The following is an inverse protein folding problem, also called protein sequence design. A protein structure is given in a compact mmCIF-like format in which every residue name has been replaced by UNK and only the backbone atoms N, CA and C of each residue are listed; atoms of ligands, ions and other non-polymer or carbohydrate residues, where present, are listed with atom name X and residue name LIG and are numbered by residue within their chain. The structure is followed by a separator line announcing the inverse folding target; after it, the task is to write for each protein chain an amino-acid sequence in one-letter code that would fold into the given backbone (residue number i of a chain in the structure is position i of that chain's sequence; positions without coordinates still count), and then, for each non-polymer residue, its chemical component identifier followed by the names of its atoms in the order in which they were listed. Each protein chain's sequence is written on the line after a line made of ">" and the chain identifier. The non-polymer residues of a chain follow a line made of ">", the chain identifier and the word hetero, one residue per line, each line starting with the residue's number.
data_IF_145787581348
#
_entry.id   IF_145787581348
#
_cell.length_a   1.000
_cell.length_b   1.000
_cell.length_c   1.000
_cell.angle_alpha   90.00
_cell.angle_beta   90.00
_cell.angle_gamma   90.00
#
_symmetry.space_group_name_H-M   'P 1'
#
loop_
_entity.id
_entity.type
_entity.pdbx_description
1 polymer ?
#
# COMPACT_ATOMS: atom_id res chain seq x y z
N UNK A 1 5.78 21.19 6.45
CA UNK A 1 5.69 21.41 8.21
C UNK A 1 4.87 19.94 7.95
N UNK A 2 3.99 19.29 7.41
CA UNK A 2 2.85 17.87 7.30
C UNK A 2 4.25 16.58 7.32
N UNK A 3 5.21 17.14 6.43
CA UNK A 3 5.59 16.28 6.34
C UNK A 3 6.33 14.94 7.59
N UNK A 4 6.45 16.12 8.67
CA UNK A 4 6.89 14.91 9.96
C UNK A 4 6.20 14.10 10.15
N UNK A 5 4.88 13.72 9.97
CA UNK A 5 4.45 13.15 10.18
C UNK A 5 4.13 11.79 9.13
N UNK A 6 5.15 11.39 8.46
CA UNK A 6 5.10 10.53 7.52
C UNK A 6 6.48 9.61 8.10
N UNK A 7 7.21 10.30 9.05
CA UNK A 7 8.14 9.66 10.06
C UNK A 7 7.43 8.95 11.31
N UNK A 8 6.39 8.85 11.66
CA UNK A 8 6.22 8.60 12.82
C UNK A 8 5.61 7.14 12.47
N UNK A 9 5.44 6.25 13.44
CA UNK A 9 4.52 5.14 13.15
C UNK A 9 3.24 4.85 12.79
N UNK A 10 2.45 4.16 12.70
CA UNK A 10 1.17 4.27 11.99
C UNK A 10 0.25 4.13 13.59
N UNK A 11 0.91 3.58 14.30
CA UNK A 11 -0.16 3.72 15.88
C UNK A 11 -0.02 4.84 16.43
N UNK A 12 1.20 5.93 16.03
CA UNK A 12 1.31 7.51 16.30
C UNK A 12 0.90 8.64 16.09
N UNK A 13 0.54 8.15 14.50
CA UNK A 13 0.04 8.63 13.38
C UNK A 13 -2.02 8.67 13.90
N UNK A 14 -2.07 7.28 14.26
CA UNK A 14 -3.60 6.88 14.68
C UNK A 14 -3.98 7.47 16.10
N UNK A 15 -3.40 7.80 16.99
CA UNK A 15 -3.40 8.26 18.20
C UNK A 15 -3.17 10.02 17.89
N UNK A 16 -2.98 11.06 17.08
CA UNK A 16 -3.40 12.13 16.41
C UNK A 16 -5.11 12.78 16.74
N UNK A 17 -4.97 13.28 17.70
CA UNK A 17 -6.36 14.15 18.05
C UNK A 17 -7.16 14.46 16.62
N UNK A 18 -8.26 14.08 16.20
CA UNK A 18 -8.72 14.75 15.28
C UNK A 18 -9.35 15.76 14.56
N UNK A 19 -9.44 16.69 15.75
CA UNK A 19 -9.51 18.38 15.65
C UNK A 19 -8.52 18.98 15.19
N UNK A 20 -6.92 18.47 15.89
CA UNK A 20 -6.02 19.04 15.50
C UNK A 20 -5.32 18.29 13.91
N UNK A 21 -5.76 17.42 13.33
CA UNK A 21 -5.47 17.10 12.44
C UNK A 21 -6.12 17.65 11.23
N UNK A 22 -7.19 18.01 12.02
CA UNK A 22 -8.50 19.05 10.84
C UNK A 22 -7.69 20.18 10.74
N UNK A 23 -7.34 20.84 11.92
CA UNK A 23 -6.90 22.20 11.67
C UNK A 23 -5.75 22.20 10.99
N UNK A 24 -4.46 21.22 10.91
CA UNK A 24 -3.57 21.10 10.63
C UNK A 24 -3.57 20.57 8.39
N UNK A 25 -5.10 19.97 8.75
CA UNK A 25 -4.88 19.49 7.27
C UNK A 25 -4.71 19.91 5.90
N UNK A 26 -4.76 21.30 5.54
CA UNK A 26 -4.40 22.14 4.43
C UNK A 26 -2.76 21.36 4.59
N UNK A 27 -2.06 21.46 5.53
CA UNK A 27 -0.74 21.05 5.15
C UNK A 27 -0.50 20.00 5.16
N UNK A 28 -0.81 19.09 5.83
CA UNK A 28 -0.76 17.92 5.77
C UNK A 28 -1.49 17.13 4.34
N UNK A 29 -2.64 17.71 3.75
CA UNK A 29 -3.22 17.54 2.32
C UNK A 29 -2.08 18.03 0.98
N UNK A 30 -0.98 18.10 1.39
CA UNK A 30 0.13 19.06 0.65
C UNK A 30 1.08 17.72 0.48
N UNK A 31 1.21 17.03 1.40
CA UNK A 31 2.45 15.72 1.25
C UNK A 31 2.43 14.94 0.46
N UNK A 32 3.39 14.71 -0.63
CA UNK A 32 2.86 14.10 -1.92
C UNK A 32 4.30 13.09 -1.72
N UNK A 33 5.02 13.16 -0.46
CA UNK A 33 6.24 11.80 -0.75
C UNK A 33 5.68 11.35 0.89
N UNK A 34 4.64 10.26 0.87
CA UNK A 34 4.11 9.57 2.49
C UNK A 34 4.35 8.44 2.42
N UNK A 35 4.65 7.14 3.15
CA UNK A 35 4.39 5.94 3.11
C UNK A 35 3.05 5.68 2.80
N UNK A 36 2.73 4.28 1.91
CA UNK A 36 1.23 4.43 1.21
C UNK A 36 0.48 4.10 3.21
N UNK A 37 1.42 3.69 4.33
CA UNK A 37 0.98 2.80 5.12
C UNK A 37 0.68 3.78 6.10
N UNK A 38 1.37 5.04 5.94
CA UNK A 38 1.11 6.20 7.34
C UNK A 38 -0.25 7.45 6.26
N UNK A 39 -0.12 7.03 4.79
CA UNK A 39 -1.29 7.97 4.14
C UNK A 39 -2.39 7.39 4.33
N UNK A 40 -2.27 5.62 4.58
CA UNK A 40 -3.99 5.11 5.14
C UNK A 40 -4.34 5.19 6.68
N UNK A 41 -3.21 5.95 7.55
CA UNK A 41 -3.94 6.41 8.62
C UNK A 41 -4.06 7.57 8.89
N UNK A 42 -3.55 8.16 7.73
CA UNK A 42 -3.96 9.86 7.96
C UNK A 42 -5.50 9.73 7.50
N UNK A 43 -6.06 8.73 6.29
CA UNK A 43 -6.97 9.18 5.70
C UNK A 43 -8.17 8.20 6.78
N UNK A 44 -7.73 7.35 7.55
CA UNK A 44 -8.29 6.39 8.43
C UNK A 44 -8.73 8.29 9.66
N UNK A 45 -7.92 8.93 10.13
CA UNK A 45 -8.33 10.08 10.60
C UNK A 45 -9.16 10.76 10.30
N UNK A 46 -8.87 11.31 8.76
CA UNK A 46 -9.86 12.35 8.12
C UNK A 46 -11.55 11.74 8.17
N UNK A 47 -11.84 10.40 8.19
CA UNK A 47 -13.02 9.70 8.46
C UNK A 47 -13.27 9.90 9.93
N UNK A 48 -12.62 9.80 10.71
CA UNK A 48 -13.20 10.98 12.28
C UNK A 48 -14.18 11.39 12.29
N UNK A 49 -15.55 11.34 13.14
CA UNK A 49 -16.11 12.23 13.06
C UNK A 49 -15.91 13.69 13.61
N UNK A 50 -15.11 13.54 14.17
CA UNK A 50 -14.52 15.34 14.57
C UNK A 50 -13.38 15.81 14.11
N UNK A 51 -12.52 15.08 12.81
CA UNK A 51 -12.20 15.47 11.89
C UNK A 51 -13.34 16.15 10.90
N UNK A 52 -13.22 15.26 9.26
CA UNK A 52 -14.25 15.60 8.27
C UNK A 52 -15.20 14.53 8.51
N UNK A 53 -15.61 13.48 8.99
CA UNK A 53 -16.53 12.70 9.17
C UNK A 53 -16.37 11.99 7.83
N UNK A 54 -18.02 11.54 7.66
CA UNK A 54 -18.20 10.16 6.16
C UNK A 54 -18.00 10.75 4.87
N UNK A 55 -17.18 10.09 4.07
CA UNK A 55 -16.63 10.76 2.54
C UNK A 55 -17.66 11.18 1.85
N UNK A 56 -18.65 10.49 1.91
CA UNK A 56 -19.85 10.80 1.10
C UNK A 56 -20.35 12.38 1.70
N UNK A 57 -20.20 13.06 2.39
CA UNK A 57 -20.45 14.20 3.32
C UNK A 57 -19.46 15.30 2.91
N UNK A 58 -18.70 14.53 2.71
CA UNK A 58 -17.57 16.20 2.16
C UNK A 58 -18.32 16.91 1.50
N UNK A 59 -17.50 18.26 1.71
CA UNK A 59 -17.91 19.38 0.67
C UNK A 59 -16.69 19.00 0.21
N UNK A 60 -16.59 20.14 -1.07
CA UNK A 60 -15.84 20.45 -2.72
C UNK A 60 -14.48 21.32 -1.58
N UNK A 61 -14.59 21.73 -1.15
CA UNK A 61 -13.35 22.79 0.12
C UNK A 61 -13.13 21.33 0.77
N UNK A 62 -13.64 20.70 1.57
CA UNK A 62 -12.75 19.70 2.28
C UNK A 62 -12.15 18.20 1.45
N UNK A 63 -12.68 17.91 0.68
CA UNK A 63 -11.82 17.33 -0.46
C UNK A 63 -11.24 17.51 -1.04
N UNK A 64 -10.33 19.14 -1.57
CA UNK A 64 -9.79 19.93 -1.90
C UNK A 64 -8.43 19.92 -0.83
N UNK A 65 -8.72 20.40 1.14
CA UNK A 65 -7.71 20.94 2.20
C UNK A 65 -7.38 19.26 2.26
N UNK A 66 -8.32 18.47 2.25
CA UNK A 66 -7.60 16.80 2.23
C UNK A 66 -6.66 16.16 1.28
N UNK A 67 -6.60 17.00 0.31
CA UNK A 67 -5.64 16.93 -0.84
C UNK A 67 -4.73 15.29 -0.87
N UNK A 68 -3.69 14.94 -0.82
CA UNK A 68 -2.99 14.38 -1.02
C UNK A 68 -3.39 12.78 -0.31
N UNK A 69 -3.91 13.21 1.04
CA UNK A 69 -4.50 12.10 1.66
C UNK A 69 -5.68 11.32 1.09
N UNK A 70 -6.47 11.31 0.14
CA UNK A 70 -7.27 10.93 -0.05
C UNK A 70 -6.78 10.12 -1.12
N UNK A 71 -5.83 9.22 -1.51
CA UNK A 71 -4.33 8.50 -2.07
C UNK A 71 -4.73 7.52 -0.91
N UNK A 72 -4.77 7.81 0.27
CA UNK A 72 -4.83 6.62 1.23
C UNK A 72 -6.33 6.08 1.38
N UNK A 73 -7.28 6.62 1.64
CA UNK A 73 -8.45 5.87 1.39
C UNK A 73 -8.67 4.44 0.35
N UNK A 74 -9.52 4.05 1.14
CA UNK A 74 -9.79 2.62 0.66
C UNK A 74 -10.74 2.57 -0.53
N UNK A 75 -11.49 1.77 -1.61
CA UNK A 75 -11.62 2.23 -2.62
C UNK A 75 -13.43 2.72 -2.79
N UNK A 76 -13.81 1.80 -1.60
CA UNK A 76 -14.99 2.13 -1.25
C UNK A 76 -15.56 3.48 -1.00
N UNK A 77 -14.15 4.13 0.04
CA UNK A 77 -14.51 5.21 0.67
C UNK A 77 -14.19 6.58 -0.83
N UNK A 78 -13.23 6.25 -1.58
CA UNK A 78 -13.52 7.10 -2.78
C UNK A 78 -14.68 7.26 -3.51
N UNK A 79 -15.37 6.09 -4.31
CA UNK A 79 -16.36 5.82 -4.87
C UNK A 79 -17.58 6.43 -3.78
N UNK A 80 -17.59 6.59 -3.05
CA UNK A 80 -18.43 7.45 -1.93
C UNK A 80 -18.57 8.79 -2.16
N UNK A 81 -17.20 9.79 -2.28
CA UNK A 81 -17.54 10.67 -2.83
C UNK A 81 -17.63 11.11 -4.03
N UNK A 82 -18.88 12.30 -4.51
CA UNK A 82 -19.11 12.54 -5.83
C UNK A 82 -17.94 13.17 -6.48
N UNK A 83 -18.34 12.22 -8.09
CA UNK A 83 -17.17 12.70 -8.82
C UNK A 83 -16.43 13.89 -9.29
N UNK A 84 -17.39 14.90 -8.99
CA UNK A 84 -17.37 16.35 -9.32
C UNK A 84 -16.95 17.37 -7.94
N UNK A 85 -16.09 16.20 -6.71
CA UNK A 85 -15.82 17.04 -5.94
C UNK A 85 -14.29 16.53 -6.18
N UNK A 86 -14.11 15.43 -6.35
CA UNK A 86 -12.76 14.56 -6.80
C UNK A 86 -11.97 15.74 -7.73
N UNK A 87 -12.70 15.71 -8.64
CA UNK A 87 -11.92 16.75 -10.04
C UNK A 87 -11.12 18.11 -9.51
N UNK A 88 -11.81 18.59 -8.63
CA UNK A 88 -11.12 19.70 -8.07
C UNK A 88 -9.93 19.51 -7.40
N UNK A 89 -9.40 17.84 -6.83
CA UNK A 89 -8.18 18.14 -6.15
C UNK A 89 -7.11 17.68 -6.71
N UNK A 90 -6.41 18.32 -6.80
CA UNK A 90 -4.69 18.78 -7.53
C UNK A 90 -4.04 17.12 -7.43
N UNK A 91 -4.03 16.89 -6.26
CA UNK A 91 -3.24 15.19 -6.01
C UNK A 91 -4.47 13.81 -6.24
N UNK A 92 -5.87 13.92 -6.44
CA UNK A 92 -6.10 12.84 -6.67
C UNK A 92 -5.56 11.98 -8.08
N UNK A 93 -5.09 10.73 -8.13
CA UNK A 93 -4.84 9.80 -8.69
C UNK A 93 -6.09 8.81 -9.16
N UNK A 94 -6.79 8.52 -10.18
CA UNK A 94 -8.04 7.47 -10.03
C UNK A 94 -7.25 6.27 -9.96
N UNK A 95 -7.38 5.39 -8.88
CA UNK A 95 -7.28 3.99 -9.10
C UNK A 95 -7.52 3.07 -10.14
N UNK A 96 -6.42 2.90 -11.04
CA UNK A 96 -6.62 1.85 -12.35
C UNK A 96 -7.24 1.07 -11.81
N UNK A 97 -7.78 0.14 -12.81
CA UNK A 97 -8.60 -1.32 -12.48
C UNK A 97 -7.76 -2.28 -12.29
N UNK A 98 -6.28 -2.25 -11.73
CA UNK A 98 -5.80 -3.21 -11.80
C UNK A 98 -4.53 -2.91 -10.72
N UNK A 99 -5.21 -3.50 -9.27
CA UNK A 99 -3.76 -4.26 -8.33
C UNK A 99 -4.90 -4.49 -6.64
N UNK A 100 -5.98 -5.35 -6.97
CA UNK A 100 -6.41 -6.07 -5.61
C UNK A 100 -5.55 -7.31 -5.74
N UNK A 101 -3.78 -7.84 -4.86
CA UNK A 101 -3.53 -8.27 -4.81
C UNK A 101 -2.27 -8.02 -3.57
N UNK A 102 -2.08 -8.12 -2.59
CA UNK A 102 -2.43 -9.86 -1.83
C UNK A 102 -1.86 -8.84 -0.46
N UNK A 103 -3.15 -9.31 0.88
CA UNK A 103 -2.65 -9.74 1.86
C UNK A 103 -2.70 -11.21 1.82
N UNK A 104 -1.74 -11.87 1.77
CA UNK A 104 -1.84 -13.15 2.55
C UNK A 104 -1.15 -13.70 3.42
N UNK A 105 -1.97 -13.65 3.92
CA UNK A 105 -1.70 -14.51 5.59
C UNK A 105 -0.39 -15.13 5.27
N UNK A 106 0.59 -15.53 5.89
CA UNK A 106 1.32 -17.16 6.04
C UNK A 106 1.27 -17.44 6.98
N UNK A 107 -0.10 -18.92 6.77
CA UNK A 107 -0.62 -19.38 7.38
C UNK A 107 -0.14 -21.06 7.05
N UNK A 108 0.92 -21.58 8.31
CA UNK A 108 1.48 -22.74 7.88
C UNK A 108 0.67 -23.71 8.01
N UNK A 109 0.41 -24.89 7.70
CA UNK A 109 -0.16 -26.00 7.92
C UNK A 109 0.14 -26.98 6.66
N UNK A 110 0.46 -28.22 7.17
CA UNK A 110 1.01 -29.73 6.36
C UNK A 110 -0.84 -30.21 6.05
N UNK A 111 -0.23 -30.70 4.49
CA UNK A 111 -0.62 -32.29 4.23
C UNK A 111 -1.16 -32.55 2.68
N UNK A 112 -0.77 -33.59 2.23
CA UNK A 112 -0.46 -34.62 0.94
C UNK A 112 -1.92 -33.64 0.10
N UNK A 113 -1.57 -34.09 -1.12
CA UNK A 113 -1.62 -35.08 -2.10
C UNK A 113 -1.63 -34.51 -3.54
N UNK A 114 -1.34 -35.01 -4.26
CA UNK A 114 -0.63 -35.30 -6.24
C UNK A 114 -1.90 -34.86 -6.83
N UNK A 115 -1.74 -35.31 -8.07
CA UNK A 115 -1.94 -33.91 -9.10
C UNK A 115 -3.05 -33.90 -9.83
N UNK A 116 -3.25 -33.20 -10.81
CA UNK A 116 -3.72 -33.07 -12.48
C UNK A 116 -3.67 -31.87 -12.96
N UNK A 117 -3.44 -31.47 -14.19
CA UNK A 117 -3.61 -31.00 -15.73
C UNK A 117 -3.33 -29.36 -15.78
N UNK A 118 -1.96 -28.87 -15.88
CA UNK A 118 -1.71 -27.73 -16.23
C UNK A 118 -1.43 -27.54 -17.72
N UNK A 119 -2.31 -26.79 -18.35
CA UNK A 119 -2.28 -26.22 -19.91
C UNK A 119 -1.95 -25.19 -20.18
N UNK A 120 -0.47 -25.34 -20.42
CA UNK A 120 0.30 -23.54 -20.42
C UNK A 120 -0.14 -22.90 -21.51
N UNK A 121 -0.23 -21.97 -21.62
CA UNK A 121 -0.15 -20.73 -22.76
C UNK A 121 0.37 -19.80 -22.25
N UNK A 122 1.57 -19.73 -23.00
CA UNK A 122 2.64 -18.29 -23.35
C UNK A 122 2.69 -17.35 -22.15
N UNK A 123 4.17 -17.87 -21.39
CA UNK A 123 5.09 -16.33 -21.04
C UNK A 123 6.06 -16.53 -21.03
N UNK A 124 6.94 -15.58 -21.50
CA UNK A 124 7.83 -15.18 -22.26
C UNK A 124 9.18 -15.59 -21.25
N UNK A 125 10.21 -16.68 -21.39
CA UNK A 125 11.58 -15.54 -21.56
C UNK A 125 12.07 -15.33 -20.52
N UNK A 126 12.79 -16.16 -19.88
CA UNK A 126 14.31 -16.42 -19.62
C UNK A 126 14.72 -16.77 -18.41
N UNK A 127 14.63 -18.18 -18.36
CA UNK A 127 15.48 -18.59 -17.34
C UNK A 127 15.41 -20.02 -17.69
N UNK A 128 16.57 -20.41 -18.33
CA UNK A 128 17.37 -21.69 -18.44
C UNK A 128 18.82 -21.45 -19.33
N UNK A 129 20.00 -21.39 -18.76
CA UNK A 129 21.02 -21.69 -19.21
C UNK A 129 21.81 -21.49 -17.75
N UNK A 130 21.97 -22.06 -17.28
CA UNK A 130 23.10 -23.00 -17.05
C UNK A 130 22.91 -24.27 -15.98
N UNK A 131 21.98 -25.81 -16.67
CA UNK A 131 22.06 -26.63 -15.17
C UNK A 131 22.30 -27.98 -16.36
N UNK A 132 23.76 -28.58 -16.02
CA UNK A 132 23.79 -30.38 -16.73
C UNK A 132 24.83 -30.28 -17.73
N UNK A 133 26.11 -30.61 -17.16
CA UNK A 133 27.29 -31.70 -17.57
C UNK A 133 27.76 -31.97 -16.31
N UNK A 134 27.46 -33.48 -16.29
CA UNK A 134 27.83 -34.81 -15.36
C UNK A 134 29.22 -34.63 -14.95
N UNK A 135 29.22 -35.25 -13.58
CA UNK A 135 29.79 -36.34 -12.69
C UNK A 135 31.56 -36.55 -12.86
N UNK A 136 31.85 -36.65 -11.80
CA UNK A 136 33.59 -37.32 -11.59
C UNK A 136 34.64 -35.90 -11.49
N UNK A 137 35.68 -35.78 -10.62
CA UNK A 137 36.14 -36.90 -9.74
C UNK A 137 36.72 -36.43 -8.58
N UNK A 138 36.42 -37.49 -7.51
CA UNK A 138 37.40 -37.70 -6.49
C UNK A 138 38.90 -37.08 -6.61
N UNK A 139 39.18 -36.03 -5.32
CA UNK A 139 40.44 -36.31 -4.42
C UNK A 139 41.00 -34.98 -3.26
N UNK A 140 40.63 -35.34 -2.08
CA UNK A 140 41.75 -35.08 -1.17
C UNK A 140 42.67 -33.76 -1.03
N UNK A 141 42.26 -32.97 0.20
CA UNK A 141 43.13 -32.50 0.83
C UNK A 141 43.16 -31.17 1.47
N UNK A 142 42.58 -31.48 3.13
CA UNK A 142 43.58 -31.20 4.23
C UNK A 142 44.21 -29.82 4.58
N UNK A 143 44.11 -29.54 5.73
CA UNK A 143 44.71 -28.28 6.50
C UNK A 143 44.15 -26.93 6.37
N UNK A 144 44.03 -26.12 7.13
CA UNK A 144 44.16 -26.06 8.70
C UNK A 144 43.60 -24.82 9.07
N UNK A 145 43.02 -24.84 10.80
CA UNK A 145 42.73 -23.77 11.33
C UNK A 145 43.90 -22.89 12.16
N UNK A 146 44.26 -21.78 12.07
CA UNK A 146 44.85 -21.13 12.67
C UNK A 146 44.78 -19.62 12.76
#
# INVERSE_FOLDING_TARGET
>A
MGEMLCYLNVTDIENIHSDAFREAAEWIGLIENCPEDRLQALAKLALRPDAFGQSHKWSKLEVSIIGNILNGLPLNEINAISKDKLQLNHFYKPKGKHQQNQSTKKKLSHDSTKPHDVNVSMVSSLAKAISMTHNAENKTQSFDLS
#
